data_IF_696152314741
#
_entry.id   IF_696152314741
#
_cell.length_a   1.000
_cell.length_b   1.000
_cell.length_c   1.000
_cell.angle_alpha   90.00
_cell.angle_beta   90.00
_cell.angle_gamma   90.00
#
_symmetry.space_group_name_H-M   'P 1'
#
loop_
_entity.id
_entity.type
_entity.pdbx_description
1 polymer ?
#
# COMPACT_ATOMS: atom_id res chain seq x y z
N UNK A 1 25.71 -7.72 12.87
CA UNK A 1 24.89 -6.77 12.80
C UNK A 1 23.87 -6.61 11.76
N UNK A 2 24.27 -6.13 10.37
CA UNK A 2 23.69 -6.30 9.32
C UNK A 2 22.92 -7.52 8.64
N UNK A 3 22.92 -8.75 9.50
CA UNK A 3 22.21 -9.79 9.42
C UNK A 3 21.03 -10.20 9.99
N UNK A 4 20.76 -9.43 11.28
CA UNK A 4 19.71 -9.02 12.28
C UNK A 4 18.65 -8.51 11.30
N UNK A 5 18.76 -7.10 10.50
CA UNK A 5 17.84 -5.77 9.87
C UNK A 5 17.17 -6.95 8.66
N UNK A 6 18.61 -7.42 7.98
CA UNK A 6 18.17 -8.69 6.56
C UNK A 6 17.20 -9.88 7.39
N UNK A 7 17.51 -10.55 8.16
CA UNK A 7 16.66 -11.35 8.89
C UNK A 7 15.21 -10.73 9.33
N UNK A 8 15.19 -9.48 9.83
CA UNK A 8 13.92 -8.97 10.16
C UNK A 8 12.77 -8.18 9.11
N UNK A 9 13.76 -7.24 8.24
CA UNK A 9 13.18 -7.56 6.39
C UNK A 9 13.32 -9.02 5.51
N UNK A 10 13.75 -10.16 5.76
CA UNK A 10 13.14 -11.53 5.18
C UNK A 10 11.99 -11.97 6.38
N UNK A 11 11.67 -11.59 7.47
CA UNK A 11 10.67 -11.96 7.89
C UNK A 11 9.62 -11.49 7.56
N UNK A 12 9.08 -10.18 7.33
CA UNK A 12 8.72 -9.58 7.02
C UNK A 12 7.80 -9.50 5.64
N UNK A 13 8.90 -9.86 4.79
CA UNK A 13 8.72 -10.10 3.13
C UNK A 13 8.44 -11.69 3.42
N UNK A 14 8.47 -12.75 4.13
CA UNK A 14 8.29 -13.68 3.93
C UNK A 14 6.96 -13.82 4.60
N UNK A 15 6.33 -13.25 5.53
CA UNK A 15 4.91 -12.51 6.21
C UNK A 15 3.91 -11.76 5.31
N UNK A 16 4.51 -11.53 4.22
CA UNK A 16 3.60 -10.92 3.31
C UNK A 16 3.79 -11.82 2.04
N UNK A 17 4.65 -13.37 1.89
CA UNK A 17 4.32 -14.00 0.85
C UNK A 17 3.26 -15.37 1.49
N UNK A 18 3.40 -15.14 2.91
CA UNK A 18 1.91 -16.37 2.93
C UNK A 18 0.73 -15.36 3.31
N UNK A 19 0.35 -14.69 2.29
CA UNK A 19 -1.25 -14.06 1.67
C UNK A 19 -1.27 -15.90 1.41
N UNK A 20 -2.46 -16.52 1.70
CA UNK A 20 -2.66 -17.99 1.50
C UNK A 20 -2.95 -17.99 -0.32
N UNK A 21 -2.85 -19.01 -0.74
CA UNK A 21 -3.26 -18.88 -2.10
C UNK A 21 -4.83 -19.12 -1.76
N UNK A 22 -5.70 -18.12 -2.74
CA UNK A 22 -7.16 -18.29 -2.36
C UNK A 22 -7.62 -19.48 -3.75
N UNK A 23 -7.83 -20.78 -2.36
CA UNK A 23 -8.03 -22.10 -3.27
C UNK A 23 -9.38 -21.51 -4.30
N UNK A 24 -9.18 -21.33 -5.32
CA UNK A 24 -10.12 -21.66 -6.48
C UNK A 24 -10.93 -22.86 -6.12
N UNK A 25 -12.17 -22.31 -6.09
CA UNK A 25 -13.04 -23.46 -5.99
C UNK A 25 -13.94 -23.89 -7.29
N UNK A 26 -13.45 -25.40 -7.45
CA UNK A 26 -13.85 -26.16 -8.99
C UNK A 26 -15.25 -25.72 -9.44
N UNK A 27 -15.72 -25.38 -10.39
CA UNK A 27 -17.28 -24.78 -10.85
C UNK A 27 -18.30 -25.60 -11.11
N UNK A 28 -18.90 -26.00 -10.24
CA UNK A 28 -20.17 -26.23 -10.98
C UNK A 28 -20.86 -26.21 -12.22
N UNK A 29 -21.28 -27.04 -13.17
CA UNK A 29 -21.81 -25.75 -14.08
C UNK A 29 -23.51 -26.17 -13.91
N UNK A 30 -23.97 -25.37 -13.65
CA UNK A 30 -25.27 -25.24 -14.08
C UNK A 30 -25.90 -23.70 -14.60
N UNK A 31 -26.21 -23.33 -15.85
CA UNK A 31 -26.83 -22.02 -16.47
C UNK A 31 -25.99 -21.21 -16.76
N UNK A 32 -26.20 -20.03 -17.39
CA UNK A 32 -25.56 -19.36 -17.88
C UNK A 32 -25.26 -18.22 -16.85
N UNK A 33 -24.50 -18.70 -16.11
CA UNK A 33 -24.20 -17.42 -14.75
C UNK A 33 -23.72 -15.96 -15.07
N UNK A 34 -24.62 -15.13 -15.63
CA UNK A 34 -23.56 -13.61 -15.54
C UNK A 34 -23.61 -13.41 -14.44
N UNK A 35 -22.28 -14.00 -13.51
CA UNK A 35 -21.54 -12.72 -12.87
C UNK A 35 -21.37 -11.70 -12.63
N UNK A 36 -21.36 -11.29 -11.42
CA UNK A 36 -21.14 -9.89 -11.53
C UNK A 36 -19.51 -9.43 -11.54
N UNK A 37 -18.91 -8.37 -11.95
CA UNK A 37 -17.67 -8.16 -11.99
C UNK A 37 -16.98 -8.15 -10.61
N UNK A 38 -17.54 -8.28 -9.21
CA UNK A 38 -17.28 -8.91 -8.37
C UNK A 38 -16.91 -10.35 -8.02
N UNK A 39 -17.05 -11.32 -8.92
CA UNK A 39 -16.95 -12.40 -9.16
C UNK A 39 -18.46 -13.33 -8.18
N UNK A 40 -19.39 -12.74 -8.28
CA UNK A 40 -20.74 -13.08 -7.10
C UNK A 40 -21.52 -14.22 -8.03
N UNK A 41 -21.20 -14.72 -8.28
CA UNK A 41 -21.96 -15.84 -9.39
C UNK A 41 -23.28 -16.95 -8.62
N UNK A 42 -24.20 -16.74 -9.26
CA UNK A 42 -25.51 -17.36 -8.50
C UNK A 42 -25.83 -17.39 -7.18
N UNK A 43 -26.66 -16.23 -7.23
CA UNK A 43 -26.68 -15.13 -5.71
C UNK A 43 -27.71 -16.04 -4.87
N UNK A 44 -28.23 -16.78 -5.30
CA UNK A 44 -29.81 -17.97 -4.68
C UNK A 44 -29.00 -18.91 -4.06
N UNK A 45 -27.92 -19.47 -4.26
CA UNK A 45 -27.08 -20.95 -3.99
C UNK A 45 -25.61 -20.49 -3.44
N UNK A 46 -24.71 -19.53 -3.76
CA UNK A 46 -23.67 -19.13 -2.93
C UNK A 46 -23.91 -18.27 -2.08
N UNK A 47 -22.86 -18.63 -1.09
CA UNK A 47 -22.85 -17.52 0.16
C UNK A 47 -22.12 -16.08 -0.20
N UNK A 48 -22.23 -15.01 -0.22
CA UNK A 48 -21.80 -13.84 -0.13
C UNK A 48 -19.87 -13.63 0.04
N UNK A 49 -19.49 -13.43 -0.74
CA UNK A 49 -17.72 -13.31 -0.94
C UNK A 49 -17.34 -12.54 0.12
N UNK A 50 -16.56 -12.50 1.17
CA UNK A 50 -16.15 -11.54 2.39
C UNK A 50 -16.06 -10.50 1.72
N UNK A 51 -15.24 -10.14 0.70
CA UNK A 51 -14.41 -9.17 0.02
C UNK A 51 -15.59 -8.52 -1.05
N UNK A 52 -17.02 -8.82 -1.47
CA UNK A 52 -17.94 -8.98 -2.15
C UNK A 52 -18.04 -6.70 -1.41
N UNK A 53 -18.01 -6.74 -0.85
CA UNK A 53 -19.10 -5.04 -0.25
C UNK A 53 -17.71 -4.56 -0.48
N UNK A 54 -16.53 -4.37 -0.56
CA UNK A 54 -15.00 -3.33 -1.06
C UNK A 54 -15.23 -3.56 -2.50
N UNK A 55 -15.71 -4.47 -2.95
CA UNK A 55 -15.18 -4.34 -4.80
C UNK A 55 -16.80 -3.98 -4.99
N UNK A 56 -17.70 -4.25 -4.25
CA UNK A 56 -18.76 -3.73 -4.50
C UNK A 56 -18.99 -2.00 -4.17
N UNK A 57 -18.39 -1.32 -3.24
CA UNK A 57 -18.26 -0.43 -3.18
C UNK A 57 -17.00 0.88 -4.20
N UNK A 58 -16.18 -0.02 -4.49
CA UNK A 58 -15.54 0.27 -5.56
C UNK A 58 -15.79 0.10 -7.01
N UNK A 59 -16.31 -1.13 -7.79
CA UNK A 59 -16.73 -0.87 -9.03
C UNK A 59 -18.04 -0.29 -9.08
N UNK A 60 -19.00 -0.19 -7.99
CA UNK A 60 -20.81 0.51 -8.50
C UNK A 60 -21.02 1.60 -7.81
N UNK A 61 -21.78 2.37 -8.48
CA UNK A 61 -22.68 3.41 -8.14
C UNK A 61 -23.42 3.44 -6.82
N UNK A 62 -24.05 4.01 -5.63
CA UNK A 62 -25.33 3.78 -5.23
C UNK A 62 -26.26 3.12 -5.91
N UNK A 63 -26.36 4.00 -7.08
CA UNK A 63 -27.82 3.49 -8.17
C UNK A 63 -27.36 2.45 -8.47
N UNK A 64 -25.78 1.09 -8.34
CA UNK A 64 -26.13 0.36 -9.02
C UNK A 64 -24.98 0.29 -10.34
N UNK A 65 -25.34 1.16 -10.95
CA UNK A 65 -23.87 1.32 -12.06
C UNK A 65 -22.87 1.10 -12.04
N UNK A 66 -22.23 0.36 -13.35
CA UNK A 66 -20.60 -0.17 -12.98
C UNK A 66 -20.18 1.66 -13.03
N UNK A 67 -19.28 1.83 -12.03
CA UNK A 67 -17.98 2.97 -12.38
C UNK A 67 -16.69 2.72 -13.61
N UNK A 68 -17.02 4.03 -14.60
CA UNK A 68 -16.09 3.44 -15.18
C UNK A 68 -14.85 3.92 -15.00
N UNK A 69 -13.27 3.93 -15.42
CA UNK A 69 -12.42 3.68 -14.72
C UNK A 69 -11.82 3.44 -13.49
N UNK A 70 -12.56 2.25 -13.01
CA UNK A 70 -12.23 2.03 -11.43
C UNK A 70 -12.16 0.54 -11.47
N UNK A 71 -11.29 -0.18 -10.84
CA UNK A 71 -10.43 -1.73 -10.66
C UNK A 71 -10.54 -1.92 -9.40
N UNK A 72 -11.43 -3.24 -8.98
CA UNK A 72 -10.82 -3.57 -7.71
C UNK A 72 -9.60 -4.42 -7.71
N UNK A 73 -8.70 -4.43 -7.33
CA UNK A 73 -7.22 -4.95 -6.66
C UNK A 73 -7.12 -5.30 -5.87
N UNK A 74 -5.95 -6.41 -4.97
CA UNK A 74 -5.77 -6.52 -3.72
C UNK A 74 -5.10 -5.56 -3.33
N UNK A 75 -4.59 -4.71 -3.50
CA UNK A 75 -4.19 -3.27 -2.93
C UNK A 75 -5.49 -2.66 -2.78
N UNK A 76 -6.73 -2.69 -3.39
CA UNK A 76 -7.84 -1.69 -2.79
C UNK A 76 -8.21 -0.97 -4.24
N UNK A 77 -8.99 -0.27 -3.97
CA UNK A 77 -9.75 -0.20 -5.02
C UNK A 77 -8.95 1.57 -6.14
N UNK A 78 -8.34 0.84 -7.47
CA UNK A 78 -7.83 1.94 -8.34
C UNK A 78 -8.39 2.88 -9.61
N UNK A 79 -8.50 3.97 -9.30
CA UNK A 79 -8.59 4.55 -10.22
C UNK A 79 -7.81 4.96 -11.45
N UNK A 80 -7.90 4.90 -12.70
CA UNK A 80 -6.92 4.72 -13.75
C UNK A 80 -7.59 6.33 -14.56
N UNK A 81 -8.47 7.27 -13.66
CA UNK A 81 -8.24 8.67 -14.13
C UNK A 81 -6.92 9.44 -13.39
N UNK A 82 -6.31 10.14 -14.63
CA UNK A 82 -4.83 10.49 -14.03
C UNK A 82 -4.91 11.48 -12.96
N UNK A 83 -5.49 12.44 -13.07
CA UNK A 83 -5.94 12.93 -11.36
C UNK A 83 -5.80 11.95 -9.83
N UNK A 84 -6.51 11.21 -9.91
CA UNK A 84 -6.81 9.77 -8.70
C UNK A 84 -6.02 9.21 -9.11
N UNK A 85 -5.47 8.59 -10.17
CA UNK A 85 -4.65 7.40 -9.67
C UNK A 85 -3.14 7.83 -9.27
N UNK A 86 -2.61 9.59 -9.70
CA UNK A 86 -1.32 10.11 -8.94
C UNK A 86 -1.64 9.99 -7.81
N UNK A 87 -2.86 10.56 -7.04
CA UNK A 87 -2.72 10.69 -5.43
C UNK A 87 -2.92 9.47 -4.78
N UNK A 88 -3.50 8.44 -5.23
CA UNK A 88 -3.79 6.67 -5.49
C UNK A 88 -2.51 6.36 -4.11
N UNK A 89 -1.22 6.28 -5.87
CA UNK A 89 -0.26 6.23 -5.92
C UNK A 89 0.82 6.89 -4.97
N UNK A 90 0.50 8.06 -5.25
CA UNK A 90 1.30 8.92 -4.06
C UNK A 90 0.82 8.53 -2.42
N UNK A 91 -0.26 8.31 -2.16
CA UNK A 91 -0.78 8.02 -0.74
C UNK A 91 -0.12 6.74 -0.06
N UNK A 92 0.26 5.58 -1.05
CA UNK A 92 0.76 4.01 -1.07
C UNK A 92 1.89 4.18 -0.82
N UNK A 93 2.58 4.84 -1.32
CA UNK A 93 3.92 5.73 -1.26
C UNK A 93 4.35 6.29 -0.30
N UNK A 94 3.95 7.07 0.16
CA UNK A 94 3.70 7.97 1.54
C UNK A 94 3.49 7.02 3.08
N UNK A 95 2.54 6.09 2.80
CA UNK A 95 1.95 5.11 3.72
C UNK A 95 3.36 3.90 3.81
N UNK A 96 4.08 3.20 2.86
CA UNK A 96 5.07 2.74 2.80
C UNK A 96 6.10 3.12 3.12
N UNK A 97 6.56 4.62 2.75
CA UNK A 97 8.35 5.11 3.18
C UNK A 97 7.62 5.13 4.28
N UNK A 98 7.02 6.14 5.29
CA UNK A 98 6.72 6.37 6.46
C UNK A 98 6.84 5.18 7.48
N UNK A 99 6.29 4.17 6.72
CA UNK A 99 6.28 2.82 7.55
C UNK A 99 7.48 2.36 8.07
N UNK A 100 8.19 2.31 6.83
CA UNK A 100 9.57 1.88 6.40
C UNK A 100 10.66 2.90 7.77
N UNK A 101 10.36 3.76 7.46
CA UNK A 101 11.29 4.74 7.87
C UNK A 101 11.28 5.01 9.57
N UNK A 102 10.10 4.75 9.72
CA UNK A 102 9.43 5.18 10.81
C UNK A 102 10.27 3.47 11.30
N UNK A 103 10.53 2.54 11.02
CA UNK A 103 10.80 1.71 11.89
C UNK A 103 12.54 0.95 11.75
N UNK A 104 13.14 1.92 10.75
CA UNK A 104 14.76 2.38 10.56
C UNK A 104 14.99 2.60 11.93
N UNK A 105 14.23 4.37 11.95
CA UNK A 105 14.51 4.74 13.07
C UNK A 105 14.41 4.14 14.18
N UNK A 106 13.88 3.09 14.79
CA UNK A 106 13.40 2.67 15.86
C UNK A 106 14.79 1.30 15.97
N UNK A 107 15.31 1.03 14.81
CA UNK A 107 16.11 0.08 15.23
C UNK A 107 17.49 0.59 14.96
N UNK A 108 17.63 1.91 14.36
CA UNK A 108 18.88 2.72 14.97
C UNK A 108 18.98 3.08 16.42
N UNK A 109 18.00 3.36 16.73
CA UNK A 109 17.80 4.10 18.54
C UNK A 109 17.77 3.21 19.31
N UNK A 110 17.62 1.88 19.28
CA UNK A 110 17.79 0.34 19.67
C UNK A 110 19.34 -0.08 19.83
N UNK A 111 19.77 0.29 18.84
CA UNK A 111 21.62 0.02 18.57
C UNK A 111 22.09 1.04 19.45
N UNK A 112 21.57 2.36 19.19
CA UNK A 112 22.58 3.46 20.27
C UNK A 112 22.01 2.91 20.94
N UNK A 113 21.34 2.95 22.22
CA UNK A 113 20.67 2.30 23.80
C UNK A 113 21.66 1.14 24.14
N UNK A 114 21.29 0.33 23.21
CA UNK A 114 22.29 -1.08 23.33
C UNK A 114 23.82 -1.15 23.02
N UNK A 115 24.52 -0.09 22.95
CA UNK A 115 25.86 0.09 22.42
C UNK A 115 26.57 -0.09 23.82
N UNK A 116 26.41 -0.17 24.74
CA UNK A 116 27.30 -0.63 25.84
C UNK A 116 28.99 0.44 25.85
N UNK A 117 28.97 1.43 25.42
CA UNK A 117 30.54 2.38 25.45
C UNK A 117 31.34 1.83 24.27
N UNK A 118 30.78 1.20 23.04
CA UNK A 118 31.30 0.67 21.76
C UNK A 118 31.42 2.19 20.90
N UNK A 119 32.25 2.76 20.46
CA UNK A 119 31.92 4.15 20.08
C UNK A 119 31.34 3.89 18.28
N UNK A 120 31.70 2.55 17.74
CA UNK A 120 31.53 2.40 16.39
C UNK A 120 29.87 1.98 16.13
N UNK A 121 29.39 1.39 17.43
CA UNK A 121 28.37 0.98 17.21
C UNK A 121 27.13 2.09 17.41
N UNK A 122 27.39 3.20 18.32
CA UNK A 122 27.05 4.47 18.41
C UNK A 122 27.13 5.19 17.51
N UNK A 123 28.21 5.34 16.23
CA UNK A 123 28.03 5.95 14.94
C UNK A 123 27.25 5.12 14.49
N UNK A 124 27.25 3.85 14.00
CA UNK A 124 26.43 3.47 13.13
C UNK A 124 24.53 3.43 13.04
N UNK A 125 24.34 3.30 14.43
CA UNK A 125 22.92 3.80 15.11
C UNK A 125 22.49 4.99 14.71
N UNK A 126 23.74 6.51 15.27
CA UNK A 126 23.33 7.75 14.63
C UNK A 126 23.34 7.76 13.17
N UNK A 127 24.16 7.09 12.60
CA UNK A 127 24.33 6.77 10.85
C UNK A 127 22.97 6.49 10.30
N UNK A 128 22.15 5.26 10.66
CA UNK A 128 20.89 5.09 10.18
C UNK A 128 19.74 6.16 10.82
N UNK A 129 19.72 6.39 11.94
CA UNK A 129 18.66 7.28 12.19
C UNK A 129 18.81 8.62 11.26
N UNK A 130 19.86 9.07 10.99
CA UNK A 130 20.00 10.39 10.43
C UNK A 130 19.84 10.11 8.49
N UNK A 131 20.34 9.18 8.34
CA UNK A 131 19.83 8.47 6.45
C UNK A 131 18.39 8.25 7.02
N UNK A 132 17.51 7.89 7.91
CA UNK A 132 16.33 7.74 7.86
C UNK A 132 15.18 8.99 7.54
N UNK A 133 15.34 9.56 8.68
CA UNK A 133 14.90 11.39 8.71
C UNK A 133 15.23 12.08 7.09
N UNK A 134 16.30 12.46 6.69
CA UNK A 134 16.79 12.77 5.56
C UNK A 134 15.98 11.99 4.32
N UNK A 135 15.62 10.85 4.29
CA UNK A 135 15.14 10.26 3.49
C UNK A 135 13.75 10.20 3.55
N UNK A 136 13.15 10.34 4.33
CA UNK A 136 11.89 11.07 4.34
C UNK A 136 11.29 12.57 3.96
N UNK A 137 12.48 12.94 4.65
CA UNK A 137 12.95 14.77 4.39
C UNK A 137 12.31 14.99 2.88
N UNK A 138 12.80 14.25 2.09
CA UNK A 138 13.57 14.48 0.76
C UNK A 138 12.09 14.23 0.35
N UNK A 139 11.34 13.23 0.45
CA UNK A 139 9.80 12.37 0.11
C UNK A 139 9.11 13.69 0.51
N UNK A 140 8.77 14.24 1.76
CA UNK A 140 7.61 15.24 1.66
C UNK A 140 8.41 16.62 0.91
N UNK A 141 9.65 16.44 0.83
CA UNK A 141 9.99 17.67 -0.20
C UNK A 141 9.59 18.17 -1.46
N UNK A 142 9.73 16.75 -1.82
CA UNK A 142 8.87 16.20 -3.27
C UNK A 142 7.49 16.29 -3.36
N UNK A 143 6.85 15.94 -2.73
CA UNK A 143 5.58 16.53 -2.98
C UNK A 143 5.31 17.77 -2.52
N UNK A 144 5.88 18.08 -1.80
CA UNK A 144 5.62 19.81 -1.38
C UNK A 144 5.94 20.07 -2.69
N UNK A 145 6.99 20.23 -3.45
CA UNK A 145 7.00 20.99 -4.53
C UNK A 145 6.23 20.48 -6.29
N UNK A 146 5.71 19.14 -5.88
CA UNK A 146 4.99 18.37 -6.51
C UNK A 146 3.46 19.42 -6.36
N UNK A 147 3.27 19.88 -5.18
CA UNK A 147 1.50 20.46 -5.20
C UNK A 147 1.97 21.66 -5.62
N UNK A 148 2.88 22.59 -5.39
CA UNK A 148 3.13 24.14 -5.12
C UNK A 148 3.12 24.61 -7.09
N UNK A 149 3.99 23.28 -7.59
CA UNK A 149 4.14 23.62 -9.40
C UNK A 149 3.25 23.22 -9.90
N UNK A 150 2.33 21.12 -9.65
CA UNK A 150 1.47 21.00 -10.08
C UNK A 150 0.23 21.64 -9.77
N UNK A 151 -0.06 22.26 -8.58
CA UNK A 151 -1.69 22.34 -8.38
C UNK A 151 -1.66 24.21 -7.82
N UNK A 152 -0.47 24.57 -7.86
CA UNK A 152 -0.86 26.35 -7.12
C UNK A 152 -0.98 26.94 -8.26
N UNK A 153 0.53 26.71 -9.06
CA UNK A 153 1.14 27.39 -10.43
C UNK A 153 0.42 26.79 -11.68
N UNK A 154 0.53 25.55 -11.99
CA UNK A 154 -0.14 24.86 -12.96
C UNK A 154 -1.45 24.26 -13.46
N UNK A 155 -2.15 24.95 -11.97
CA UNK A 155 -3.84 24.63 -12.05
C UNK A 155 -4.43 23.49 -12.66
N UNK A 156 -3.40 21.77 -12.48
CA UNK A 156 -4.01 20.84 -13.37
C UNK A 156 -4.94 20.23 -12.42
N UNK A 157 -6.41 20.23 -13.50
CA UNK A 157 -7.95 19.67 -12.55
C UNK A 157 -7.41 18.33 -11.70
N UNK A 158 -7.73 18.13 -10.51
CA UNK A 158 -7.62 17.17 -10.09
C UNK A 158 -6.66 16.32 -8.97
N UNK A 159 -5.67 17.06 -8.83
CA UNK A 159 -4.59 17.46 -7.55
C UNK A 159 -5.20 17.90 -6.71
N UNK A 160 -6.61 18.00 -6.03
CA UNK A 160 -7.03 18.30 -4.57
C UNK A 160 -7.14 17.30 -3.55
#
# INVERSE_FOLDING_TARGET
MPRLILVLFLSFAVSLFIISPVQAQPATPTGIPTCDLCGWCNRSVNPKPSDWDACQACLYTAGGLPKPHTYFTVLGCFSTNPADYVQQLLSIVFSAAGGIAFLAVLAGSGMVLTSSGNPERLKDGKDIIVSSILGILIILFAVFLLRVVGVDILNIPGFS
#
